data_IF_682560242855
#
_entry.id   IF_682560242855
#
_cell.length_a   1.000
_cell.length_b   1.000
_cell.length_c   1.000
_cell.angle_alpha   90.00
_cell.angle_beta   90.00
_cell.angle_gamma   90.00
#
_symmetry.space_group_name_H-M   'P 1'
#
loop_
_entity.id
_entity.type
_entity.pdbx_description
1 polymer ?
#
# COMPACT_ATOMS: atom_id res chain seq x y z
N UNK A 1 29.62 -7.60 -17.10
CA UNK A 1 28.88 -6.49 -16.60
C UNK A 1 27.97 -6.67 -15.81
N UNK A 2 28.11 -6.60 -14.14
CA UNK A 2 26.96 -6.72 -13.53
C UNK A 2 25.56 -5.61 -13.21
N UNK A 3 24.88 -6.10 -14.39
CA UNK A 3 23.59 -4.75 -14.03
C UNK A 3 23.07 -5.65 -12.82
N UNK A 4 23.54 -4.56 -11.74
CA UNK A 4 22.75 -4.12 -10.24
C UNK A 4 21.33 -4.48 -10.51
N UNK A 5 20.34 -5.26 -10.42
CA UNK A 5 18.91 -5.49 -10.64
C UNK A 5 18.48 -4.33 -9.83
N UNK A 6 17.60 -3.81 -9.94
CA UNK A 6 16.88 -2.62 -9.33
C UNK A 6 16.05 -3.39 -8.81
N UNK A 7 15.86 -2.96 -7.11
CA UNK A 7 14.96 -3.57 -6.35
C UNK A 7 13.54 -2.57 -5.87
N UNK A 8 12.40 -3.22 -6.06
CA UNK A 8 11.40 -1.73 -6.52
C UNK A 8 11.16 -1.70 -4.52
N UNK A 9 11.06 -0.16 -4.60
CA UNK A 9 10.55 0.49 -3.18
C UNK A 9 9.21 1.04 -3.01
N UNK A 10 8.91 0.13 -1.68
CA UNK A 10 7.01 0.63 -1.41
C UNK A 10 7.22 1.67 -0.77
N UNK A 11 6.66 3.10 -0.85
CA UNK A 11 6.24 3.86 -0.40
C UNK A 11 5.07 3.53 0.60
N UNK A 12 5.38 3.61 1.98
CA UNK A 12 4.48 3.00 2.73
C UNK A 12 4.07 4.56 3.91
N UNK A 13 2.92 4.09 4.75
CA UNK A 13 3.23 4.93 6.00
C UNK A 13 2.23 4.09 7.24
N UNK A 14 2.57 3.87 8.35
CA UNK A 14 2.00 3.14 9.20
C UNK A 14 0.58 3.67 9.52
N UNK A 15 0.03 2.75 9.83
CA UNK A 15 -1.40 3.06 10.30
C UNK A 15 -2.11 2.68 9.15
N UNK A 16 -1.50 2.66 7.99
CA UNK A 16 -2.85 2.69 6.26
C UNK A 16 -2.76 0.96 6.05
N UNK A 17 -4.35 0.99 6.27
CA UNK A 17 -4.60 -0.37 5.93
C UNK A 17 -4.30 -0.83 4.72
N UNK A 18 -4.24 0.11 3.67
CA UNK A 18 -4.11 -0.49 1.73
C UNK A 18 -2.43 -0.70 1.86
N UNK A 19 -1.51 -0.10 2.37
CA UNK A 19 -0.18 -0.60 2.96
C UNK A 19 -0.35 -1.83 3.91
N UNK A 20 -1.00 -2.33 4.33
CA UNK A 20 -0.83 -3.34 5.17
C UNK A 20 -1.64 -4.59 4.10
N UNK A 21 -2.63 -4.35 3.47
CA UNK A 21 -2.98 -5.25 2.35
C UNK A 21 -1.72 -5.50 1.16
N UNK A 22 -0.95 -4.56 0.60
CA UNK A 22 -0.12 -4.83 0.01
C UNK A 22 1.06 -6.15 0.70
N UNK A 23 1.30 -5.54 1.94
CA UNK A 23 2.39 -5.87 2.92
C UNK A 23 2.02 -7.34 2.51
N UNK A 24 0.80 -7.60 3.41
CA UNK A 24 -0.02 -9.50 3.39
C UNK A 24 0.72 -9.92 2.06
N UNK A 25 0.16 -9.38 0.97
CA UNK A 25 0.19 -9.89 -0.46
C UNK A 25 1.77 -10.24 -0.24
N UNK A 26 2.53 -9.44 -0.27
CA UNK A 26 3.90 -9.70 -0.68
C UNK A 26 4.95 -10.43 0.14
N UNK A 27 4.47 -10.59 1.09
CA UNK A 27 4.56 -12.16 2.61
C UNK A 27 4.05 -13.04 1.91
N UNK A 28 2.85 -13.30 1.80
CA UNK A 28 2.10 -14.74 1.49
C UNK A 28 2.63 -14.80 0.08
N UNK A 29 2.54 -14.12 -0.96
CA UNK A 29 3.50 -14.48 -1.99
C UNK A 29 4.95 -14.98 -2.30
N UNK A 30 5.47 -14.81 -1.21
CA UNK A 30 6.98 -14.97 -1.03
C UNK A 30 8.05 -14.11 -1.72
N UNK A 31 7.28 -12.83 -2.07
CA UNK A 31 7.94 -11.54 -2.85
C UNK A 31 8.83 -10.70 -1.72
N UNK A 32 8.52 -10.69 -0.28
CA UNK A 32 8.62 -9.55 0.64
C UNK A 32 10.33 -9.12 0.61
N UNK A 33 10.87 -9.86 0.33
CA UNK A 33 12.29 -10.10 0.19
C UNK A 33 12.91 -9.06 -1.28
N UNK A 34 11.99 -9.28 -2.21
CA UNK A 34 12.01 -8.53 -3.47
C UNK A 34 12.18 -7.07 -3.77
N UNK A 35 11.63 -6.31 -2.81
CA UNK A 35 11.11 -4.79 -2.39
C UNK A 35 11.78 -4.57 -1.20
N UNK A 36 11.94 -2.93 -1.26
CA UNK A 36 12.27 -2.66 -0.13
C UNK A 36 11.13 -1.71 0.63
N UNK A 37 11.08 -1.12 1.91
CA UNK A 37 9.94 -0.39 2.78
C UNK A 37 10.77 0.61 2.75
N UNK A 38 9.95 1.96 1.56
CA UNK A 38 10.12 2.98 2.79
C UNK A 38 9.02 3.33 3.33
N UNK A 39 9.21 3.64 4.66
CA UNK A 39 7.73 3.79 5.90
C UNK A 39 8.26 4.82 6.60
N UNK A 40 6.90 6.06 6.39
CA UNK A 40 7.06 7.03 7.15
C UNK A 40 6.29 6.36 8.91
N UNK A 41 6.82 6.97 9.39
CA UNK A 41 6.30 6.08 11.21
C UNK A 41 5.70 7.21 12.32
N UNK A 42 6.21 8.54 11.84
CA UNK A 42 6.18 9.67 12.10
C UNK A 42 4.88 10.89 11.52
N UNK A 43 4.06 12.11 11.77
CA UNK A 43 3.27 12.49 10.90
C UNK A 43 4.48 13.35 9.91
N UNK A 44 5.44 13.70 10.89
CA UNK A 44 6.60 14.73 9.72
C UNK A 44 6.92 13.47 9.03
N UNK A 45 7.71 12.19 8.96
CA UNK A 45 7.99 11.44 7.85
C UNK A 45 6.97 10.87 6.85
N UNK A 46 5.58 11.22 7.42
CA UNK A 46 4.58 11.07 6.85
C UNK A 46 4.24 11.79 5.50
N UNK A 47 4.39 13.40 6.18
CA UNK A 47 4.37 14.68 5.41
C UNK A 47 5.42 14.94 4.25
N UNK A 48 7.04 14.80 4.76
CA UNK A 48 7.63 14.28 3.75
C UNK A 48 7.56 13.59 2.69
N UNK A 49 7.13 11.93 2.66
CA UNK A 49 7.00 11.65 2.00
C UNK A 49 5.62 11.69 0.76
N UNK A 50 4.72 12.42 1.51
CA UNK A 50 3.55 12.47 0.87
C UNK A 50 3.59 13.84 -0.38
N UNK A 51 5.16 14.75 0.07
CA UNK A 51 5.44 15.78 -0.92
C UNK A 51 6.47 15.17 -2.11
N UNK A 52 6.88 14.23 -1.13
CA UNK A 52 7.81 13.36 -2.07
C UNK A 52 7.22 12.55 -3.56
N UNK A 53 6.16 12.02 -2.86
CA UNK A 53 5.12 11.46 -3.88
C UNK A 53 4.01 12.75 -4.87
N UNK A 54 3.72 13.46 -4.22
CA UNK A 54 3.00 14.68 -4.82
C UNK A 54 3.83 15.08 -6.39
N UNK A 55 5.17 15.44 -5.84
CA UNK A 55 6.54 16.15 -6.44
C UNK A 55 6.57 14.53 -8.07
N UNK A 56 6.42 13.63 -7.92
CA UNK A 56 6.60 12.63 -8.77
C UNK A 56 5.14 12.48 -9.73
N UNK A 57 4.13 12.66 -8.70
CA UNK A 57 3.32 11.56 -9.71
C UNK A 57 1.58 12.15 -9.51
N UNK A 58 2.16 13.79 -8.89
CA UNK A 58 1.10 14.85 -8.68
C UNK A 58 0.11 14.27 -7.77
N UNK A 59 0.21 13.57 -6.96
CA UNK A 59 -1.01 13.28 -5.57
C UNK A 59 0.20 12.60 -4.75
N UNK A 60 0.26 12.89 -3.19
CA UNK A 60 0.35 11.69 -2.49
C UNK A 60 -0.79 10.40 -2.01
N UNK A 61 -0.35 9.27 -2.88
CA UNK A 61 -0.87 7.95 -2.26
C UNK A 61 -0.51 7.29 -1.81
N UNK A 62 -0.91 6.23 -0.48
CA UNK A 62 -0.17 5.07 -0.08
C UNK A 62 -1.12 3.96 -0.21
N UNK A 63 -0.25 2.51 -0.50
CA UNK A 63 1.29 2.28 -0.86
C UNK A 63 1.34 3.05 -2.10
N UNK A 64 2.48 3.56 -2.84
CA UNK A 64 2.74 3.83 -4.16
C UNK A 64 4.31 3.24 -4.50
N UNK A 65 4.47 2.09 -5.38
CA UNK A 65 5.97 1.63 -5.59
C UNK A 65 6.37 2.37 -6.53
N UNK A 66 7.70 2.44 -6.41
CA UNK A 66 8.63 2.68 -7.66
C UNK A 66 9.10 1.36 -7.96
N UNK A 67 8.66 0.92 -9.40
CA UNK A 67 8.41 -0.50 -9.81
C UNK A 67 9.34 -0.69 -10.69
N UNK A 68 10.34 0.74 -11.14
CA UNK A 68 11.81 0.93 -11.90
C UNK A 68 11.84 2.18 -11.55
N UNK A 69 13.14 2.41 -12.21
CA UNK A 69 13.90 3.79 -12.04
C UNK A 69 13.08 4.57 -12.32
N UNK A 70 12.52 5.96 -11.55
CA UNK A 70 11.68 6.93 -11.54
C UNK A 70 9.71 6.61 -12.30
N UNK A 71 9.78 5.15 -12.12
CA UNK A 71 8.40 4.85 -12.50
C UNK A 71 7.48 4.24 -11.33
N UNK A 72 6.64 5.31 -11.24
CA UNK A 72 5.90 5.03 -9.93
C UNK A 72 4.34 4.35 -10.06
N UNK A 73 4.03 3.21 -9.71
CA UNK A 73 3.08 2.57 -9.77
C UNK A 73 2.34 2.96 -8.24
N UNK A 74 1.31 3.91 -8.16
CA UNK A 74 0.43 4.29 -7.20
C UNK A 74 -1.04 3.16 -6.70
N UNK A 75 -1.79 3.12 -5.55
CA UNK A 75 -3.02 1.91 -5.57
C UNK A 75 -2.52 0.27 -4.99
N UNK A 76 -3.10 0.33 -4.37
CA UNK A 76 -2.73 -1.21 -3.31
C UNK A 76 -2.83 -2.48 -4.87
N UNK A 77 -4.20 -2.00 -5.22
CA UNK A 77 -4.48 -3.52 -5.85
C UNK A 77 -3.49 -3.24 -7.37
N UNK A 78 -3.08 -2.35 -7.65
CA UNK A 78 -2.32 -2.32 -9.18
C UNK A 78 -1.09 -2.52 -8.29
N UNK A 79 -0.24 -2.52 -7.70
CA UNK A 79 0.67 -3.00 -7.13
C UNK A 79 0.62 -4.55 -6.85
N UNK A 80 -0.51 -4.69 -6.26
CA UNK A 80 -0.92 -6.58 -6.26
C UNK A 80 -0.85 -6.99 -7.56
N UNK A 81 -1.56 -6.46 -8.41
CA UNK A 81 -1.74 -6.86 -9.54
C UNK A 81 0.12 -7.27 -10.42
N UNK A 82 0.63 -6.36 -10.31
CA UNK A 82 2.29 -6.23 -10.71
C UNK A 82 3.00 -6.97 -10.29
N UNK A 83 3.05 -7.11 -8.57
CA UNK A 83 3.69 -8.33 -8.30
C UNK A 83 3.13 -9.98 -8.33
N UNK A 84 2.17 -10.13 -8.73
CA UNK A 84 1.14 -11.01 -8.58
C UNK A 84 2.02 -11.76 -10.43
N UNK A 85 2.06 -10.97 -11.14
CA UNK A 85 2.46 -11.47 -12.52
C UNK A 85 3.43 -11.79 -12.58
N UNK A 86 4.55 -10.83 -11.66
CA UNK A 86 5.89 -11.16 -11.79
C UNK A 86 6.15 -12.38 -10.69
N UNK A 87 5.59 -12.50 -9.75
CA UNK A 87 5.81 -13.72 -8.92
C UNK A 87 5.09 -15.00 -9.67
N UNK A 88 4.27 -14.81 -10.86
CA UNK A 88 3.55 -15.92 -11.00
C UNK A 88 2.35 -16.41 -9.87
N UNK A 89 2.44 -15.64 -9.07
CA UNK A 89 0.95 -16.02 -7.88
C UNK A 89 0.05 -15.53 -8.26
N UNK A 90 -1.63 -16.13 -8.12
CA UNK A 90 -2.33 -16.13 -8.00
C UNK A 90 -3.22 -14.92 -6.49
N UNK A 91 -3.81 -14.67 -6.49
CA UNK A 91 -3.68 -13.55 -5.61
C UNK A 91 -5.12 -14.13 -4.72
N UNK A 92 -6.30 -15.04 -5.33
CA UNK A 92 -7.01 -15.58 -4.76
C UNK A 92 -7.09 -16.60 -4.26
N UNK A 93 -5.41 -17.36 -4.61
CA UNK A 93 -5.31 -18.26 -3.63
C UNK A 93 -4.29 -18.33 -2.73
N UNK A 94 -4.29 -17.10 -1.85
CA UNK A 94 -3.48 -16.59 -0.72
C UNK A 94 -4.55 -16.31 0.59
N UNK A 95 -4.57 -17.30 1.14
CA UNK A 95 -6.09 -17.46 2.38
C UNK A 95 -5.78 -16.14 3.41
N UNK A 96 -4.25 -15.81 3.60
CA UNK A 96 -4.24 -14.57 4.36
C UNK A 96 -4.51 -13.30 3.80
N UNK A 97 -4.51 -13.10 2.78
CA UNK A 97 -4.01 -12.02 2.22
C UNK A 97 -6.28 -12.14 1.71
N UNK A 98 -6.78 -12.84 1.30
CA UNK A 98 -7.93 -12.94 1.03
C UNK A 98 -8.84 -12.40 2.79
N UNK A 99 -8.23 -12.73 3.90
CA UNK A 99 -9.19 -12.83 4.97
C UNK A 99 -8.77 -11.33 5.29
N UNK A 100 -7.87 -10.70 4.65
CA UNK A 100 -7.52 -9.53 4.84
C UNK A 100 -8.25 -8.56 3.92
N UNK A 101 -7.96 -8.50 3.00
CA UNK A 101 -8.77 -7.82 1.56
C UNK A 101 -9.94 -7.92 1.37
N UNK A 102 -10.37 -8.90 1.27
CA UNK A 102 -11.91 -9.63 1.07
C UNK A 102 -12.86 -9.53 2.01
N UNK A 103 -12.63 -9.43 3.52
CA UNK A 103 -12.84 -10.02 4.32
C UNK A 103 -12.97 -8.22 5.62
N UNK A 104 -11.72 -7.99 6.28
CA UNK A 104 -11.01 -7.47 7.39
C UNK A 104 -11.37 -6.20 6.71
N UNK A 105 -10.41 -5.51 5.58
CA UNK A 105 -10.33 -4.15 5.04
C UNK A 105 -11.83 -3.81 4.58
N UNK A 106 -12.79 -4.24 3.77
CA UNK A 106 -13.92 -3.85 3.55
C UNK A 106 -14.48 -3.64 5.18
N UNK A 107 -14.97 -4.22 6.13
CA UNK A 107 -15.32 -3.96 7.32
C UNK A 107 -14.58 -2.56 7.78
N UNK A 108 -13.03 -2.50 8.07
CA UNK A 108 -12.48 -1.33 8.54
C UNK A 108 -12.94 -0.58 7.72
N UNK A 109 -13.45 -0.39 6.41
CA UNK A 109 -13.88 0.89 6.12
C UNK A 109 -15.37 1.40 5.97
N UNK A 110 -16.18 0.33 6.55
CA UNK A 110 -17.96 0.78 7.25
C UNK A 110 -17.37 1.25 8.21
N UNK A 111 -16.29 0.69 9.16
CA UNK A 111 -16.37 1.69 10.60
C UNK A 111 -16.13 2.67 10.54
N UNK A 112 -15.13 3.08 9.41
CA UNK A 112 -14.48 4.63 9.30
C UNK A 112 -15.60 5.67 8.83
N UNK A 113 -16.08 5.07 8.07
CA UNK A 113 -17.53 5.48 7.27
C UNK A 113 -18.49 5.79 8.27
N UNK A 114 -19.21 4.90 9.26
CA UNK A 114 -20.04 5.33 10.20
C UNK A 114 -19.55 5.90 10.94
N UNK A 115 -18.25 5.73 11.73
CA UNK A 115 -17.59 6.45 12.33
C UNK A 115 -17.72 8.25 12.00
N UNK A 116 -17.29 8.35 10.72
CA UNK A 116 -17.27 9.60 10.08
C UNK A 116 -18.57 10.40 10.29
N UNK A 117 -19.81 9.72 10.12
CA UNK A 117 -21.27 10.06 10.12
C UNK A 117 -21.62 10.38 11.38
N UNK A 118 -20.92 9.70 12.27
CA UNK A 118 -21.29 9.73 13.68
C UNK A 118 -20.79 10.95 14.24
N UNK A 119 -19.58 11.94 13.86
CA UNK A 119 -19.01 12.59 14.21
C UNK A 119 -19.51 13.77 14.00
N UNK A 120 -20.18 13.83 12.42
CA UNK A 120 -21.04 14.92 11.74
C UNK A 120 -22.01 15.11 12.80
N UNK A 121 -22.89 14.22 12.85
CA UNK A 121 -23.87 14.56 13.67
C UNK A 121 -23.69 14.57 15.01
N UNK A 122 -22.83 14.67 15.83
CA UNK A 122 -22.33 14.93 17.19
C UNK A 122 -22.11 16.70 17.24
N UNK A 123 -21.41 17.42 15.58
CA UNK A 123 -20.45 18.30 15.91
C UNK A 123 -21.48 19.15 15.34
N UNK A 124 -23.20 18.75 14.40
CA UNK A 124 -23.65 19.29 14.59
C UNK A 124 -25.27 19.67 15.75
N UNK A 125 -25.08 19.14 16.95
CA UNK A 125 -25.48 19.28 17.70
C UNK A 125 -25.19 20.55 18.77
#
# INVERSE_FOLDING_TARGET
MSTTQFTPIIYSKIGCPYCIKLRIFLLEAGLIDRVTFVEGKTPEEHDQLAEFLTKRIGRASFPTGEISPDNYLPESDDLVDHFASIGVVDPQKLPTYQAFSGALLPRLQEFYREYSELKKLQQAK
#
